data_IF_529085452707
#
_entry.id   IF_529085452707
#
_cell.length_a   1.000
_cell.length_b   1.000
_cell.length_c   1.000
_cell.angle_alpha   90.00
_cell.angle_beta   90.00
_cell.angle_gamma   90.00
#
_symmetry.space_group_name_H-M   'P 1'
#
loop_
_entity.id
_entity.type
_entity.pdbx_description
1 polymer ?
#
# COMPACT_ATOMS: atom_id res chain seq x y z
N UNK A 1 14.59 22.88 -1.90
CA UNK A 1 13.08 22.68 -2.12
C UNK A 1 13.03 22.38 -3.83
N UNK A 2 13.16 23.42 -4.30
CA UNK A 2 12.95 23.87 -6.25
C UNK A 2 13.43 22.20 -6.52
N UNK A 3 14.68 22.21 -6.34
CA UNK A 3 15.77 20.84 -7.16
C UNK A 3 14.98 19.80 -6.93
N UNK A 4 14.45 19.22 -6.06
CA UNK A 4 13.46 17.97 -5.45
C UNK A 4 12.40 18.04 -6.36
N UNK A 5 11.56 19.05 -6.52
CA UNK A 5 10.64 19.40 -8.05
C UNK A 5 10.69 18.82 -9.04
N UNK A 6 12.19 19.60 -9.62
CA UNK A 6 12.86 19.10 -10.92
C UNK A 6 12.94 17.49 -10.94
N UNK A 7 13.38 17.18 -10.06
CA UNK A 7 13.86 15.74 -10.26
C UNK A 7 12.90 14.53 -10.24
N UNK A 8 11.61 14.93 -9.37
CA UNK A 8 10.15 14.55 -9.53
C UNK A 8 9.80 14.46 -10.71
N UNK A 9 9.56 15.44 -11.56
CA UNK A 9 9.27 15.82 -12.80
C UNK A 9 10.17 15.33 -13.79
N UNK A 10 11.47 15.41 -13.81
CA UNK A 10 12.40 14.50 -15.14
C UNK A 10 11.78 13.22 -14.80
N UNK A 11 11.99 12.57 -13.64
CA UNK A 11 11.37 10.93 -13.26
C UNK A 11 10.33 10.52 -13.89
N UNK A 12 8.78 11.68 -13.36
CA UNK A 12 7.55 11.43 -13.57
C UNK A 12 7.52 11.56 -15.53
N UNK A 13 8.44 12.49 -16.60
CA UNK A 13 8.56 12.66 -17.30
C UNK A 13 9.24 11.60 -18.47
N UNK A 14 10.39 11.12 -18.44
CA UNK A 14 10.93 9.81 -18.51
C UNK A 14 10.28 8.46 -18.43
N UNK A 15 9.34 8.15 -17.10
CA UNK A 15 8.41 7.28 -17.64
C UNK A 15 7.25 7.19 -18.18
N UNK A 16 6.88 8.66 -18.80
CA UNK A 16 5.92 8.65 -19.79
C UNK A 16 6.20 8.35 -20.94
N UNK A 17 7.16 8.77 -21.84
CA UNK A 17 7.92 7.40 -23.02
C UNK A 17 8.24 6.27 -22.71
N UNK A 18 8.03 5.67 -21.67
CA UNK A 18 7.54 4.31 -21.59
C UNK A 18 6.16 3.72 -21.75
N UNK A 19 5.70 4.67 -22.22
CA UNK A 19 4.07 4.31 -21.85
C UNK A 19 3.12 3.47 -22.89
N UNK A 20 4.33 3.01 -24.09
CA UNK A 20 3.93 3.07 -25.91
C UNK A 20 3.55 1.55 -25.90
N UNK A 21 3.04 0.89 -24.82
CA UNK A 21 2.50 -0.72 -24.89
C UNK A 21 0.77 -0.64 -23.88
N UNK A 22 0.27 0.36 -24.17
CA UNK A 22 -0.85 0.14 -23.78
C UNK A 22 -1.69 -0.44 -22.23
N UNK A 23 -0.75 -0.78 -21.43
CA UNK A 23 -1.12 -1.56 -20.25
C UNK A 23 -1.14 -0.49 -19.05
N UNK A 24 -1.27 0.54 -19.27
CA UNK A 24 -1.10 1.43 -17.97
C UNK A 24 -2.92 1.60 -17.44
N UNK A 25 -2.65 1.57 -16.21
CA UNK A 25 -4.18 1.37 -15.48
C UNK A 25 -3.81 2.35 -13.90
N UNK A 26 -4.88 3.16 -13.56
CA UNK A 26 -4.96 3.49 -11.80
C UNK A 26 -5.78 2.79 -11.41
N UNK A 27 -5.39 1.87 -10.37
CA UNK A 27 -6.20 1.51 -9.50
C UNK A 27 -6.56 1.87 -8.38
N UNK A 28 -7.59 1.52 -7.56
CA UNK A 28 -8.26 2.14 -6.59
C UNK A 28 -9.25 0.92 -5.23
N UNK A 29 -8.87 1.07 -4.67
CA UNK A 29 -9.48 -0.23 -4.05
C UNK A 29 -9.78 -0.20 -2.13
N UNK A 30 -9.99 -1.01 -1.59
CA UNK A 30 -10.00 -1.06 -0.09
C UNK A 30 -9.50 -2.14 0.46
N UNK A 31 -8.81 -2.89 1.67
CA UNK A 31 -8.25 -3.71 2.28
C UNK A 31 -8.84 -3.74 4.00
N UNK A 32 -8.75 -4.90 3.86
CA UNK A 32 -9.19 -5.58 5.47
C UNK A 32 -7.81 -6.33 5.81
N UNK A 33 -6.91 -5.84 6.86
CA UNK A 33 -5.78 -5.96 7.14
C UNK A 33 -5.57 -6.90 8.09
N UNK A 34 -5.33 -7.65 8.60
CA UNK A 34 -4.69 -8.87 10.14
C UNK A 34 -3.63 -8.63 10.39
N UNK A 35 -3.23 -8.16 11.21
CA UNK A 35 -2.08 -7.64 12.07
C UNK A 35 -1.28 -9.61 12.66
N UNK A 36 -0.46 -9.28 12.21
CA UNK A 36 0.16 -11.41 12.80
C UNK A 36 1.43 -10.76 13.37
N UNK A 37 2.15 -11.62 14.02
CA UNK A 37 3.34 -11.63 15.22
C UNK A 37 3.10 -10.95 16.17
N UNK A 38 3.83 -10.05 16.64
CA UNK A 38 3.44 -9.16 17.70
C UNK A 38 2.49 -7.47 17.93
N UNK A 39 2.59 -7.45 16.11
CA UNK A 39 1.61 -6.42 16.32
C UNK A 39 -0.07 -7.33 16.09
N UNK A 40 0.21 -8.45 15.67
CA UNK A 40 -0.93 -8.85 16.19
C UNK A 40 -1.76 -9.37 17.51
N UNK A 41 -0.77 -9.09 18.23
CA UNK A 41 -0.75 -9.39 19.97
C UNK A 41 -1.48 -8.82 20.48
N UNK A 42 -1.52 -7.17 19.88
CA UNK A 42 -1.99 -6.09 20.45
C UNK A 42 -2.55 -5.51 19.48
N UNK A 43 -2.73 -5.48 18.21
CA UNK A 43 -4.08 -4.47 17.42
C UNK A 43 -4.61 -5.79 17.01
N UNK A 44 -6.03 -5.12 16.49
CA UNK A 44 -7.10 -5.76 15.91
C UNK A 44 -6.94 -5.54 14.54
N UNK A 45 -7.87 -6.49 13.54
CA UNK A 45 -7.98 -5.88 12.64
C UNK A 45 -8.58 -4.76 12.21
N UNK A 46 -7.71 -4.48 10.90
CA UNK A 46 -7.53 -2.73 10.58
C UNK A 46 -8.29 -3.20 9.01
N UNK A 47 -8.89 -1.75 8.83
CA UNK A 47 -9.47 -1.46 7.49
C UNK A 47 -8.24 0.03 6.21
N UNK A 48 -8.50 -0.32 5.56
CA UNK A 48 -7.51 0.27 4.66
C UNK A 48 -8.26 1.08 3.21
N UNK A 49 -7.54 2.06 2.46
CA UNK A 49 -8.22 2.26 1.20
C UNK A 49 -6.00 2.68 0.81
N UNK A 50 -6.26 2.05 -0.51
CA UNK A 50 -5.25 2.70 -1.48
C UNK A 50 -5.28 2.82 -3.32
N UNK A 51 -4.54 3.46 -3.33
CA UNK A 51 -4.41 3.99 -4.61
C UNK A 51 -3.35 3.27 -5.66
N UNK A 52 -3.17 3.08 -6.78
CA UNK A 52 -2.05 2.35 -7.16
C UNK A 52 -1.98 3.02 -8.68
N UNK A 53 -0.86 3.61 -9.19
CA UNK A 53 0.08 3.83 -10.85
C UNK A 53 0.34 2.66 -10.94
N UNK A 54 -0.06 2.11 -12.34
CA UNK A 54 0.20 0.77 -12.94
C UNK A 54 0.72 1.38 -14.16
N UNK A 55 2.20 1.07 -14.41
CA UNK A 55 2.73 1.52 -15.98
C UNK A 55 3.56 0.22 -16.51
N UNK A 56 2.83 -0.43 -17.78
CA UNK A 56 2.88 -0.93 -18.70
C UNK A 56 4.32 -1.51 -19.18
N UNK A 57 4.96 -2.59 -18.91
CA UNK A 57 6.73 -3.15 -19.08
C UNK A 57 6.60 -4.13 -19.77
N UNK A 58 6.59 -4.11 -20.97
CA UNK A 58 6.56 -5.25 -21.81
C UNK A 58 5.05 -5.84 -21.96
N UNK A 59 5.18 -7.26 -22.18
CA UNK A 59 4.09 -7.63 -22.67
C UNK A 59 2.93 -8.35 -21.29
N UNK A 60 3.51 -8.47 -20.51
CA UNK A 60 2.94 -9.04 -19.04
C UNK A 60 3.25 -8.39 -17.38
N UNK A 61 4.21 -7.12 -18.03
CA UNK A 61 5.13 -6.79 -16.43
C UNK A 61 4.23 -5.24 -16.78
N UNK A 62 4.40 -4.75 -15.35
CA UNK A 62 4.40 -3.54 -14.92
C UNK A 62 4.69 -2.92 -13.43
N UNK A 63 5.56 -1.70 -13.68
CA UNK A 63 5.61 -1.28 -12.46
C UNK A 63 4.64 -0.19 -11.80
N UNK A 64 4.54 -0.67 -10.54
CA UNK A 64 3.58 0.04 -9.50
C UNK A 64 3.85 0.90 -8.46
N UNK A 65 3.49 1.31 -8.64
CA UNK A 65 3.07 2.60 -7.22
C UNK A 65 2.06 2.70 -6.85
N UNK A 66 2.27 2.07 -5.33
CA UNK A 66 0.99 2.07 -4.04
C UNK A 66 0.83 3.11 -2.88
N UNK A 67 0.05 3.63 -2.75
CA UNK A 67 -0.13 4.44 -1.57
C UNK A 67 -1.54 4.12 -0.97
N UNK A 68 -1.59 4.77 -0.06
CA UNK A 68 -3.04 4.49 0.88
C UNK A 68 -2.74 5.04 2.40
N UNK A 69 -3.97 4.43 2.99
CA UNK A 69 -4.28 4.89 4.24
C UNK A 69 -4.97 3.35 5.23
N UNK A 70 -4.27 3.26 6.14
CA UNK A 70 -5.04 1.65 7.43
C UNK A 70 -4.96 2.31 8.63
N UNK A 71 -5.96 1.77 9.22
CA UNK A 71 -6.33 2.07 10.41
C UNK A 71 -6.26 1.03 11.30
N UNK A 72 -5.98 0.70 12.72
CA UNK A 72 -5.63 -0.33 13.53
C UNK A 72 -6.14 0.10 14.76
N UNK A 73 -6.76 -0.81 15.48
CA UNK A 73 -7.12 0.00 16.74
C UNK A 73 -6.43 -1.38 18.14
N UNK A 74 -6.21 -0.94 19.27
CA UNK A 74 -5.41 -1.63 19.91
C UNK A 74 -7.08 -2.37 20.61
N UNK A 75 -6.44 -3.50 20.83
CA UNK A 75 -6.82 -4.71 21.92
C UNK A 75 -6.58 -4.79 23.02
N UNK A 76 -8.56 -4.57 24.28
CA UNK A 76 -8.04 -4.66 25.25
C UNK A 76 -7.68 -3.22 25.67
N UNK A 77 -8.13 -1.89 25.38
CA UNK A 77 -8.78 -0.65 25.50
C UNK A 77 -9.43 -0.74 26.99
N UNK A 78 -8.87 0.11 28.17
CA UNK A 78 -9.98 0.51 28.80
C UNK A 78 -10.58 1.65 28.13
N UNK A 79 -11.87 1.58 29.09
CA UNK A 79 -13.19 2.58 28.62
C UNK A 79 -12.71 4.19 28.51
N UNK A 80 -11.47 4.42 29.10
CA UNK A 80 -10.66 5.81 29.15
C UNK A 80 -9.05 5.88 28.35
N UNK A 81 -8.61 4.59 27.71
CA UNK A 81 -7.64 4.47 27.14
C UNK A 81 -8.00 3.91 25.95
N UNK A 82 -7.25 4.33 24.82
CA UNK A 82 -7.48 3.93 23.26
C UNK A 82 -6.18 3.96 22.65
N UNK A 83 -5.66 3.10 22.03
CA UNK A 83 -4.26 3.34 21.05
C UNK A 83 -4.93 3.29 19.80
N UNK A 84 -4.59 4.11 18.87
CA UNK A 84 -4.83 4.08 17.36
C UNK A 84 -3.63 4.26 16.50
N UNK A 85 -3.51 3.33 15.72
CA UNK A 85 -2.46 3.11 14.87
C UNK A 85 -3.23 3.57 13.11
N UNK A 86 -2.11 4.60 12.83
CA UNK A 86 -2.78 4.95 11.27
C UNK A 86 -1.24 4.30 10.24
N UNK A 87 -1.91 3.85 9.57
CA UNK A 87 -0.24 3.53 8.44
C UNK A 87 -0.38 4.27 7.25
N UNK A 88 0.46 4.99 6.94
CA UNK A 88 0.47 5.66 5.13
C UNK A 88 1.79 5.03 4.59
N UNK A 89 1.20 4.07 3.83
CA UNK A 89 2.43 3.06 3.12
C UNK A 89 3.02 4.04 1.79
N UNK A 90 4.07 4.09 1.33
CA UNK A 90 4.07 4.53 0.00
C UNK A 90 5.45 2.84 -0.87
N UNK A 91 4.76 2.19 -1.53
CA UNK A 91 5.75 1.40 -1.94
C UNK A 91 5.66 1.41 -3.68
N UNK A 92 6.87 1.16 -4.26
CA UNK A 92 7.30 0.80 -5.78
C UNK A 92 7.13 -0.66 -5.73
N UNK A 93 6.93 -1.48 -6.72
CA UNK A 93 6.59 -2.87 -6.95
C UNK A 93 7.14 -3.40 -8.63
N UNK A 94 6.82 -3.98 -8.69
CA UNK A 94 6.54 -4.85 -10.21
C UNK A 94 5.64 -5.89 -10.19
N UNK A 95 5.13 -6.04 -10.94
CA UNK A 95 4.00 -6.88 -11.47
C UNK A 95 3.93 -7.44 -12.45
N UNK A 96 3.92 -8.82 -12.09
CA UNK A 96 4.18 -9.70 -13.29
C UNK A 96 2.68 -10.68 -13.60
N UNK A 97 1.71 -10.60 -14.88
CA UNK A 97 0.79 -11.33 -15.02
C UNK A 97 0.94 -12.09 -15.70
N UNK A 98 0.28 -13.35 -15.30
CA UNK A 98 0.07 -14.64 -15.98
C UNK A 98 -1.43 -14.65 -16.47
N UNK A 99 -1.41 -14.35 -17.49
CA UNK A 99 -3.41 -14.26 -17.73
C UNK A 99 -3.57 -13.07 -16.49
N UNK A 100 -4.72 -13.40 -16.08
CA UNK A 100 -5.53 -13.05 -15.42
C UNK A 100 -4.84 -12.59 -13.60
N UNK A 101 -4.07 -13.93 -13.74
CA UNK A 101 -3.09 -14.06 -12.05
C UNK A 101 -2.08 -13.05 -12.06
N UNK A 102 -1.89 -12.35 -10.99
CA UNK A 102 -0.51 -11.49 -11.17
C UNK A 102 -0.27 -11.42 -9.39
N UNK A 103 1.77 -12.00 -10.04
CA UNK A 103 2.19 -11.91 -8.27
C UNK A 103 2.96 -10.09 -8.16
N UNK A 104 3.17 -10.16 -7.30
CA UNK A 104 2.93 -8.61 -7.12
C UNK A 104 4.73 -8.06 -5.94
N UNK A 105 5.80 -8.38 -6.39
CA UNK A 105 6.88 -7.59 -4.96
C UNK A 105 6.91 -6.52 -4.94
N UNK A 106 6.36 -5.73 -3.59
CA UNK A 106 7.04 -4.69 -3.30
C UNK A 106 7.83 -3.92 -2.26
N UNK A 107 8.90 -2.95 -2.43
CA UNK A 107 9.13 -2.53 -1.59
C UNK A 107 9.22 -0.91 -1.08
N UNK A 108 9.35 -0.43 -0.07
CA UNK A 108 8.54 1.14 0.15
C UNK A 108 9.13 1.57 1.34
N UNK A 109 8.45 2.59 1.78
CA UNK A 109 8.37 3.04 3.07
C UNK A 109 7.21 3.19 3.76
N UNK A 110 6.77 3.12 4.88
CA UNK A 110 5.65 3.11 5.43
C UNK A 110 5.60 4.11 6.92
N UNK A 111 4.78 5.22 6.82
CA UNK A 111 4.89 6.05 8.35
C UNK A 111 3.84 5.18 9.32
N UNK A 112 3.74 5.50 10.23
CA UNK A 112 3.42 4.89 11.26
C UNK A 112 3.26 6.06 12.17
N UNK A 113 1.81 6.43 12.63
CA UNK A 113 1.20 7.54 13.00
C UNK A 113 0.17 6.65 14.58
N UNK A 114 1.20 6.50 15.93
CA UNK A 114 0.55 6.24 17.04
C UNK A 114 -0.48 7.45 17.31
N UNK A 115 -1.20 7.14 17.91
CA UNK A 115 -2.69 8.32 18.55
C UNK A 115 -3.15 7.82 20.20
N UNK A 116 -2.59 8.29 20.94
CA UNK A 116 -2.82 7.64 22.13
C UNK A 116 -4.34 8.78 22.98
N UNK A 117 -5.22 8.11 23.17
CA UNK A 117 -6.26 9.52 23.71
C UNK A 117 -6.28 8.83 24.91
N UNK A 118 -6.20 10.15 26.49
CA UNK A 118 -6.72 9.72 27.39
C UNK A 118 -6.98 10.17 28.07
N UNK A 119 -7.26 10.76 29.68
CA UNK A 119 -7.93 11.84 30.54
C UNK A 119 -7.32 13.10 30.47
N UNK A 120 -5.72 13.35 29.85
CA UNK A 120 -5.11 14.68 30.02
C UNK A 120 -4.90 15.29 29.05
N UNK A 121 -5.97 14.32 27.41
CA UNK A 121 -5.26 15.02 26.14
C UNK A 121 -4.99 13.89 25.01
N UNK A 122 -4.74 14.17 24.03
CA UNK A 122 -4.56 13.22 22.96
C UNK A 122 -3.07 13.43 22.49
N UNK A 123 -2.16 12.95 22.89
CA UNK A 123 -0.42 12.93 22.04
C UNK A 123 -0.36 11.91 20.89
N UNK A 124 0.36 12.56 19.79
CA UNK A 124 0.31 11.53 18.29
C UNK A 124 1.73 11.67 18.24
N UNK A 125 2.33 10.29 17.85
CA UNK A 125 3.80 10.40 17.74
C UNK A 125 3.60 9.24 15.99
N UNK A 126 4.78 10.28 15.45
CA UNK A 126 4.38 9.69 14.14
C UNK A 126 6.44 8.99 13.85
N UNK A 127 6.62 7.69 13.55
CA UNK A 127 7.65 7.14 13.39
C UNK A 127 7.77 6.19 11.43
N UNK A 128 8.67 6.40 11.06
CA UNK A 128 8.57 5.77 9.82
C UNK A 128 9.94 4.59 9.44
N UNK A 129 9.20 3.62 8.84
CA UNK A 129 10.12 2.16 8.46
C UNK A 129 10.18 1.94 7.33
N UNK A 130 11.57 1.20 6.59
CA UNK A 130 11.36 0.55 5.31
C UNK A 130 10.63 -1.00 5.75
N UNK A 131 9.96 -1.16 4.68
CA UNK A 131 8.85 -2.25 4.48
C UNK A 131 9.35 -2.82 3.36
N UNK A 132 8.71 -4.30 3.10
CA UNK A 132 8.32 -5.02 1.71
C UNK A 132 6.89 -5.80 1.97
N UNK A 133 6.66 -6.16 0.28
CA UNK A 133 5.31 -6.66 0.52
C UNK A 133 5.44 -7.27 -0.46
N UNK A 134 4.83 -8.39 -0.54
CA UNK A 134 4.39 -9.03 -1.73
C UNK A 134 2.57 -9.18 -1.91
N UNK A 135 2.31 -9.34 -2.96
CA UNK A 135 0.58 -9.55 -3.51
C UNK A 135 0.72 -10.71 -4.63
N UNK A 136 -0.36 -11.51 -4.19
CA UNK A 136 -0.55 -12.43 -5.26
C UNK A 136 -2.66 -12.29 -5.37
N UNK A 137 -2.88 -12.34 -6.84
CA UNK A 137 -4.07 -11.96 -7.11
C UNK A 137 -4.66 -12.29 -8.30
N UNK A 138 -6.05 -11.74 -8.47
CA UNK A 138 -6.44 -11.90 -9.78
C UNK A 138 -7.39 -10.53 -10.47
N UNK A 139 -7.45 -10.84 -11.59
CA UNK A 139 -7.80 -9.51 -12.22
C UNK A 139 -9.18 -9.84 -13.37
N UNK A 140 -10.27 -9.92 -12.63
CA UNK A 140 -11.17 -10.14 -13.56
C UNK A 140 -11.41 -8.85 -14.75
N UNK A 141 -12.26 -9.79 -16.00
CA UNK A 141 -12.14 -9.23 -17.65
C UNK A 141 -12.81 -7.48 -17.13
N UNK A 142 -13.52 -7.16 -16.44
CA UNK A 142 -14.21 -5.72 -16.04
C UNK A 142 -13.37 -4.94 -15.55
N UNK A 143 -11.96 -5.23 -15.08
CA UNK A 143 -11.29 -4.54 -13.87
C UNK A 143 -11.24 -4.69 -12.78
N UNK A 144 -11.95 -5.46 -12.13
CA UNK A 144 -12.06 -5.70 -10.59
C UNK A 144 -11.04 -6.61 -10.17
N UNK A 145 -9.94 -5.80 -9.42
CA UNK A 145 -9.26 -7.19 -8.62
C UNK A 145 -9.44 -7.07 -7.42
N UNK A 146 -9.07 -9.19 -7.31
CA UNK A 146 -8.83 -9.32 -5.68
C UNK A 146 -7.73 -10.06 -5.01
N UNK A 147 -6.87 -9.95 -4.62
CA UNK A 147 -5.89 -9.73 -4.12
C UNK A 147 -5.75 -10.49 -2.72
N UNK A 148 -4.58 -11.07 -2.60
CA UNK A 148 -3.97 -11.60 -0.71
C UNK A 148 -2.69 -10.21 -0.74
N UNK A 149 -2.39 -10.33 0.20
CA UNK A 149 -0.99 -9.20 0.31
C UNK A 149 -0.31 -9.34 1.86
N UNK A 150 0.96 -9.26 1.64
CA UNK A 150 1.88 -10.14 2.99
C UNK A 150 2.47 -8.41 3.42
N UNK A 151 2.38 -7.95 4.10
CA UNK A 151 3.71 -6.74 4.10
C UNK A 151 4.47 -7.21 5.83
N UNK A 152 6.19 -6.84 5.94
CA UNK A 152 6.55 -6.94 6.64
C UNK A 152 7.51 -5.83 6.75
N UNK A 153 7.54 -4.95 7.84
CA UNK A 153 8.68 -3.56 8.14
C UNK A 153 8.59 -3.52 9.62
N UNK A 154 9.35 -2.48 9.83
CA UNK A 154 9.93 -1.91 11.22
C UNK A 154 10.73 -1.33 10.97
N UNK A 155 10.95 -1.05 13.29
CA UNK A 155 12.78 -0.59 13.18
C UNK A 155 13.09 -1.70 14.28
N UNK A 156 14.46 -1.73 14.94
CA UNK A 156 15.03 -2.05 15.84
C UNK A 156 13.94 -2.44 16.74
N UNK A 157 13.44 -3.23 17.53
CA UNK A 157 12.66 -3.55 18.34
C UNK A 157 11.14 -3.34 18.01
N UNK A 158 11.02 -3.46 16.98
CA UNK A 158 9.05 -3.10 16.57
C UNK A 158 9.50 -3.54 15.46
N UNK A 159 8.41 -4.54 14.96
CA UNK A 159 8.14 -5.18 13.54
C UNK A 159 6.54 -5.14 13.56
N UNK A 160 6.43 -4.76 12.37
CA UNK A 160 4.70 -4.55 12.02
C UNK A 160 4.66 -5.76 10.81
N UNK A 161 3.68 -7.22 11.11
CA UNK A 161 3.50 -7.73 9.81
C UNK A 161 2.24 -7.59 10.10
N UNK A 162 1.59 -7.83 8.44
CA UNK A 162 0.23 -7.74 8.30
C UNK A 162 -0.34 -8.59 7.23
N UNK A 163 -0.65 -9.47 6.71
CA UNK A 163 -1.77 -9.86 6.32
C UNK A 163 -3.10 -9.62 5.43
N UNK A 164 -3.36 -8.53 4.14
CA UNK A 164 -4.03 -8.12 3.72
C UNK A 164 -5.12 -8.92 2.75
N UNK A 165 -6.05 -8.86 2.68
CA UNK A 165 -7.49 -9.08 1.94
C UNK A 165 -7.74 -7.86 1.25
N UNK A 166 -7.67 -7.64 -0.63
CA UNK A 166 -7.68 -6.76 -1.14
C UNK A 166 -9.13 -6.91 -2.11
N UNK A 167 -9.71 -5.54 -2.35
CA UNK A 167 -10.82 -5.29 -3.32
C UNK A 167 -10.65 -4.16 -4.06
N UNK A 168 -10.26 -4.40 -5.16
CA UNK A 168 -10.51 -3.33 -6.21
C UNK A 168 -10.77 -2.79 -7.42
N UNK A 169 -10.69 -1.87 -8.19
CA UNK A 169 -10.69 -1.69 -9.45
C UNK A 169 -9.86 -0.90 -10.16
N UNK A 170 -9.56 -1.19 -11.36
CA UNK A 170 -8.42 -0.80 -12.21
C UNK A 170 -9.12 -0.51 -13.76
N UNK A 171 -8.77 0.98 -13.42
CA UNK A 171 -9.18 2.22 -14.65
C UNK A 171 -8.12 1.58 -15.40
N UNK A 172 -8.11 1.43 -16.64
CA UNK A 172 -7.43 1.45 -18.10
C UNK A 172 -6.94 2.56 -18.74
N UNK A 173 -5.91 3.18 -18.95
CA UNK A 173 -5.66 3.99 -19.17
C UNK A 173 -5.15 4.09 -20.93
N UNK A 174 -5.89 3.22 -21.82
CA UNK A 174 -5.90 2.95 -22.80
C UNK A 174 -5.32 4.57 -23.73
N UNK A 175 -4.46 5.15 -24.27
CA UNK A 175 -3.98 6.05 -25.09
C UNK A 175 -5.03 5.72 -26.31
N UNK A 176 -6.31 6.80 -26.67
CA UNK A 176 -6.63 6.70 -27.75
C UNK A 176 -5.82 6.59 -28.40
N UNK A 177 -6.06 5.51 -30.12
CA UNK A 177 -5.60 6.43 -31.09
C UNK A 177 -6.12 7.23 -31.84
#
# INVERSE_FOLDING_TARGET
MKRAYMVIAAVLFSVAGFSQKGNNAIGVGSEIDFPTGDFGDYFKPGFGVYVKGMLGVGKAGQVTLTSGYAGFKEKGGWTDYSTTVNVIPLFIGYRHHFNSVFIEPQLGYAVYGSKYTGWEGTDTESDGALNAAISVGYVFTKGVEISARYQTGGKEGWNVNVFGLRVGYNFSLKAKK
#
